data_IF_908484162870
#
_entry.id   IF_908484162870
#
_cell.length_a   1.000
_cell.length_b   1.000
_cell.length_c   1.000
_cell.angle_alpha   90.00
_cell.angle_beta   90.00
_cell.angle_gamma   90.00
#
_symmetry.space_group_name_H-M   'P 1'
#
loop_
_entity.id
_entity.type
_entity.pdbx_description
1 polymer ?
#
# COMPACT_ATOMS: atom_id res chain seq x y z
N UNK A 1 -40.80 -1.29 2.11
CA UNK A 1 -40.31 -1.99 1.37
C UNK A 1 -38.69 -1.81 1.71
N UNK A 2 -37.95 -3.12 1.71
CA UNK A 2 -37.08 -3.21 2.52
C UNK A 2 -35.62 -2.66 1.23
N UNK A 3 -35.03 -2.08 1.26
CA UNK A 3 -33.95 -1.95 0.19
C UNK A 3 -32.65 -2.56 0.52
N UNK A 4 -32.96 -3.87 -0.48
CA UNK A 4 -31.66 -4.99 -0.53
C UNK A 4 -30.27 -3.89 -0.55
N UNK A 5 -29.41 -4.00 0.26
CA UNK A 5 -28.08 -3.56 0.28
C UNK A 5 -27.61 -4.75 -0.39
N UNK A 6 -27.49 -4.67 -1.50
CA UNK A 6 -26.76 -5.59 -2.52
C UNK A 6 -25.02 -5.68 -1.77
N UNK A 7 -25.28 -6.96 -1.04
CA UNK A 7 -24.12 -7.45 -0.89
C UNK A 7 -23.20 -8.02 -1.41
N UNK A 8 -22.51 -6.82 -1.96
CA UNK A 8 -20.76 -6.83 -2.85
C UNK A 8 -20.05 -8.24 -2.78
N UNK A 9 -19.55 -9.06 -3.19
CA UNK A 9 -18.54 -9.90 -2.74
C UNK A 9 -17.58 -9.74 -1.86
N UNK A 10 -17.06 -10.00 -0.76
CA UNK A 10 -16.18 -9.56 0.26
C UNK A 10 -14.62 -9.27 -0.41
N UNK A 11 -14.62 -8.04 -1.06
CA UNK A 11 -13.52 -7.91 -2.05
C UNK A 11 -12.37 -7.85 -1.05
N UNK A 12 -11.22 -8.57 -1.06
CA UNK A 12 -9.89 -8.75 -0.02
C UNK A 12 -9.54 -7.16 -0.14
N UNK A 13 -9.77 -6.16 1.21
CA UNK A 13 -9.23 -5.28 1.09
C UNK A 13 -8.18 -5.56 2.56
N UNK A 14 -7.21 -6.40 2.03
CA UNK A 14 -6.45 -6.85 3.19
C UNK A 14 -4.79 -6.39 3.19
N UNK A 15 -4.35 -5.15 2.79
CA UNK A 15 -2.84 -4.79 2.40
C UNK A 15 -2.07 -5.30 3.29
N UNK A 16 -0.88 -5.40 3.59
CA UNK A 16 0.40 -5.83 4.19
C UNK A 16 0.96 -4.62 4.38
N UNK A 17 1.36 -3.73 5.49
CA UNK A 17 2.49 -2.56 5.17
C UNK A 17 3.71 -3.27 5.76
N UNK A 18 4.82 -3.25 5.29
CA UNK A 18 6.01 -2.98 6.10
C UNK A 18 6.27 -1.82 6.43
N UNK A 19 6.84 -1.77 8.28
CA UNK A 19 6.50 -0.26 8.76
C UNK A 19 7.95 -0.34 9.75
N UNK A 20 8.41 0.73 9.83
CA UNK A 20 9.73 0.45 10.84
C UNK A 20 10.90 1.90 10.57
N UNK A 21 11.81 1.98 10.89
CA UNK A 21 12.64 3.30 10.89
C UNK A 21 13.28 2.82 9.12
N UNK A 22 13.92 3.97 8.32
CA UNK A 22 14.27 3.88 6.81
C UNK A 22 15.54 3.45 7.35
N UNK A 23 16.13 2.04 6.57
CA UNK A 23 17.60 1.36 7.04
C UNK A 23 17.37 0.03 7.61
N UNK A 24 16.60 -0.32 8.52
CA UNK A 24 15.86 -1.15 9.33
C UNK A 24 16.18 -2.84 8.25
N UNK A 25 15.42 -2.53 6.96
CA UNK A 25 15.17 -3.90 6.41
C UNK A 25 14.35 -3.93 5.59
N UNK A 26 13.07 -2.55 5.77
CA UNK A 26 11.92 -3.06 5.65
C UNK A 26 12.01 -3.32 3.81
N UNK A 27 12.52 -2.59 2.97
CA UNK A 27 12.52 -3.24 1.28
C UNK A 27 12.83 -4.88 1.19
N UNK A 28 13.79 -4.95 2.33
CA UNK A 28 14.68 -6.63 1.74
C UNK A 28 13.22 -7.37 1.67
N UNK A 29 12.66 -7.07 3.59
CA UNK A 29 10.93 -7.81 3.96
C UNK A 29 9.90 -7.50 3.17
N UNK A 30 10.19 -6.91 2.42
CA UNK A 30 9.05 -5.84 1.37
C UNK A 30 9.08 -6.99 0.23
N UNK A 31 10.24 -7.13 -0.51
CA UNK A 31 10.76 -7.96 -1.59
C UNK A 31 10.28 -9.35 -1.52
N UNK A 32 11.17 -10.25 0.12
CA UNK A 32 10.80 -11.07 0.30
C UNK A 32 9.09 -11.65 0.44
N UNK A 33 8.44 -10.87 0.89
CA UNK A 33 6.66 -11.31 1.13
C UNK A 33 6.44 -10.94 -0.46
N UNK A 34 6.99 -10.11 -1.45
CA UNK A 34 6.64 -10.23 -3.01
C UNK A 34 6.43 -11.67 -3.73
N UNK A 35 7.20 -12.63 -3.23
CA UNK A 35 7.80 -14.25 -3.56
C UNK A 35 6.73 -14.94 -3.63
N UNK A 36 5.59 -14.65 -2.00
CA UNK A 36 4.61 -15.57 -2.29
C UNK A 36 3.52 -15.57 -3.43
N UNK A 37 3.20 -16.50 -3.98
CA UNK A 37 2.71 -16.81 -4.81
C UNK A 37 0.96 -16.45 -4.77
N UNK A 38 0.33 -15.73 -3.56
CA UNK A 38 -0.98 -15.12 -3.86
C UNK A 38 -0.75 -13.02 -3.49
N UNK A 39 0.50 -12.91 -3.53
CA UNK A 39 1.19 -11.61 -3.08
C UNK A 39 2.36 -10.92 -3.88
N UNK A 40 2.33 -9.55 -4.17
CA UNK A 40 3.10 -8.80 -4.84
C UNK A 40 3.77 -7.83 -4.17
N UNK A 41 5.00 -7.30 -4.08
CA UNK A 41 5.65 -6.03 -4.11
C UNK A 41 5.45 -4.51 -4.64
N UNK A 42 5.01 -4.23 -4.05
CA UNK A 42 5.08 -2.53 -4.45
C UNK A 42 6.29 -1.79 -4.22
N UNK A 43 6.24 -1.00 -5.42
CA UNK A 43 7.50 0.04 -5.08
C UNK A 43 7.10 1.17 -3.83
N UNK A 44 7.79 1.74 -3.06
CA UNK A 44 7.23 2.64 -2.46
C UNK A 44 6.51 3.51 -2.73
N UNK A 45 5.17 3.64 -2.17
CA UNK A 45 4.32 4.76 -2.53
C UNK A 45 4.02 5.83 -1.89
N UNK A 46 4.93 6.12 -0.85
CA UNK A 46 4.73 7.28 -0.25
C UNK A 46 3.64 8.22 -0.05
N UNK A 47 2.85 8.02 -0.75
CA UNK A 47 1.24 9.34 -0.78
C UNK A 47 0.12 8.72 -0.08
N UNK A 48 0.13 7.44 0.45
CA UNK A 48 -1.38 7.29 0.99
C UNK A 48 -1.63 7.60 2.88
N UNK A 49 -0.09 7.69 3.19
CA UNK A 49 -0.09 8.26 4.76
C UNK A 49 -0.55 9.76 4.56
N UNK A 50 -0.12 10.75 3.53
CA UNK A 50 -0.67 11.91 3.60
C UNK A 50 -1.83 12.31 3.01
N UNK A 51 -2.30 11.05 2.01
CA UNK A 51 -3.96 10.78 1.87
C UNK A 51 -4.80 10.69 2.74
N UNK A 52 -4.40 9.83 3.75
CA UNK A 52 -5.06 9.45 5.06
C UNK A 52 -5.09 10.96 5.88
N UNK A 53 -4.36 11.71 5.74
CA UNK A 53 -4.34 13.43 6.59
C UNK A 53 -5.55 14.02 6.13
N UNK A 54 -5.33 13.93 4.61
CA UNK A 54 -6.16 15.39 3.45
C UNK A 54 -7.69 14.65 3.70
N UNK A 55 -7.85 13.24 4.17
CA UNK A 55 -9.01 12.81 4.36
C UNK A 55 -9.74 13.12 5.53
N UNK A 56 -8.87 13.18 6.86
CA UNK A 56 -9.60 13.51 7.87
C UNK A 56 -9.75 14.88 7.92
N UNK A 57 -8.69 16.16 7.18
CA UNK A 57 -9.50 17.51 7.34
C UNK A 57 -10.73 17.61 6.30
N UNK A 58 -11.02 16.94 5.42
CA UNK A 58 -11.94 17.02 4.52
C UNK A 58 -12.90 16.76 5.05
N UNK A 59 -12.76 15.36 5.93
CA UNK A 59 -14.02 14.74 6.97
C UNK A 59 -14.63 16.26 7.98
N UNK A 60 -13.69 16.50 8.63
CA UNK A 60 -14.15 17.54 9.29
C UNK A 60 -14.51 19.08 9.03
N UNK A 61 -14.11 18.69 7.86
CA UNK A 61 -15.14 20.20 6.98
C UNK A 61 -16.24 19.29 6.63
N UNK A 62 -16.73 18.48 5.92
CA UNK A 62 -17.52 18.00 5.01
C UNK A 62 -18.75 17.72 6.93
N UNK A 63 -18.06 17.79 7.99
CA UNK A 63 -18.99 17.55 9.22
C UNK A 63 -19.36 19.21 9.91
N UNK A 64 -18.58 19.68 9.57
CA UNK A 64 -18.31 21.06 10.57
C UNK A 64 -19.31 21.64 11.14
N UNK A 65 -20.44 21.64 10.23
CA UNK A 65 -22.22 22.46 10.79
C UNK A 65 -23.09 21.24 11.07
N UNK A 66 -23.14 20.32 11.43
CA UNK A 66 -24.09 19.68 11.60
C UNK A 66 -24.69 18.82 9.93
N UNK A 67 -26.42 19.12 9.99
CA UNK A 67 -27.04 18.47 9.51
C UNK A 67 -27.03 19.61 7.60
N UNK A 68 -26.58 20.96 8.35
CA UNK A 68 -25.99 21.68 7.24
C UNK A 68 -24.60 21.69 6.64
N UNK A 69 -24.03 20.42 6.88
CA UNK A 69 -22.58 20.10 5.78
C UNK A 69 -23.49 18.31 5.37
N UNK A 70 -22.95 18.50 3.93
CA UNK A 70 -22.79 17.18 3.27
C UNK A 70 -22.94 15.95 3.68
N UNK A 71 -21.95 15.42 4.56
CA UNK A 71 -21.34 13.98 5.02
C UNK A 71 -22.41 14.02 6.52
N UNK A 72 -22.87 14.63 7.08
CA UNK A 72 -23.08 15.05 8.93
C UNK A 72 -24.64 14.78 8.00
N UNK A 73 -25.41 15.09 7.29
CA UNK A 73 -26.83 15.87 6.66
C UNK A 73 -26.83 13.80 5.69
N UNK A 74 -26.11 13.58 5.63
CA UNK A 74 -25.73 12.31 4.69
C UNK A 74 -25.24 11.08 5.75
N UNK A 75 -25.32 11.20 7.31
CA UNK A 75 -25.08 10.04 8.46
C UNK A 75 -23.59 9.70 7.76
N UNK A 76 -23.01 9.81 7.11
CA UNK A 76 -21.51 9.18 6.64
C UNK A 76 -20.39 9.13 7.74
N UNK A 77 -20.83 7.79 8.09
CA UNK A 77 -19.33 8.08 8.83
C UNK A 77 -17.60 8.12 8.70
N UNK A 78 -17.17 8.48 9.69
CA UNK A 78 -15.77 8.96 9.54
C UNK A 78 -14.79 7.21 8.83
N UNK A 79 -15.33 6.62 9.39
CA UNK A 79 -14.98 5.16 8.99
C UNK A 79 -15.12 4.44 7.55
N UNK A 80 -16.54 4.96 7.40
CA UNK A 80 -17.27 4.93 6.09
C UNK A 80 -16.43 5.25 4.90
N UNK A 81 -16.27 6.73 5.45
CA UNK A 81 -15.86 7.58 4.19
C UNK A 81 -14.01 7.19 3.76
N UNK A 82 -13.86 7.12 4.93
CA UNK A 82 -12.12 6.34 4.94
C UNK A 82 -12.41 5.16 4.05
N UNK A 83 -12.94 4.33 4.51
CA UNK A 83 -12.83 2.59 3.93
C UNK A 83 -12.97 2.54 1.76
N UNK A 84 -14.03 3.65 1.76
CA UNK A 84 -14.44 4.21 0.54
C UNK A 84 -13.61 4.06 -0.17
N UNK A 85 -12.70 5.15 0.20
CA UNK A 85 -11.40 5.54 -0.70
C UNK A 85 -10.82 4.52 -0.29
N UNK A 86 -10.44 3.49 0.56
CA UNK A 86 -9.05 2.41 0.66
C UNK A 86 -9.72 1.37 -0.42
N UNK A 87 -10.72 0.76 -0.54
CA UNK A 87 -11.68 -0.42 -1.00
C UNK A 87 -10.58 0.40 -2.87
N UNK A 88 -11.17 1.73 -3.02
CA UNK A 88 -11.04 2.31 -4.45
C UNK A 88 -9.43 2.49 -4.96
N UNK A 89 -8.72 2.79 -3.78
CA UNK A 89 -6.89 2.37 -3.56
C UNK A 89 -6.83 0.59 -4.28
N UNK A 90 -7.49 -0.21 -3.55
CA UNK A 90 -6.59 -1.65 -3.53
C UNK A 90 -7.46 -1.89 -4.63
N UNK A 91 -8.57 -1.53 -5.38
CA UNK A 91 -8.83 -2.27 -6.70
C UNK A 91 -8.08 -1.40 -7.80
N UNK A 92 -7.32 -0.71 -7.85
CA UNK A 92 -7.40 0.33 -8.71
C UNK A 92 -5.45 -0.74 -8.69
N UNK A 93 -5.09 -0.52 -7.43
CA UNK A 93 -3.62 -1.18 -7.41
C UNK A 93 -4.09 -2.87 -7.86
N UNK A 94 -4.48 -3.45 -7.92
CA UNK A 94 -4.62 -4.82 -8.17
C UNK A 94 -5.33 -5.03 -9.56
N UNK A 95 -5.92 -4.11 -9.83
CA UNK A 95 -6.22 -4.14 -11.43
C UNK A 95 -5.39 -3.75 -12.59
N UNK A 96 -3.94 -2.73 -12.13
CA UNK A 96 -2.61 -2.24 -12.56
C UNK A 96 -1.47 -3.52 -11.74
N UNK A 97 -1.61 -4.46 -11.45
CA UNK A 97 -0.72 -5.52 -10.72
C UNK A 97 -0.02 -6.02 -12.21
N UNK A 98 -0.61 -6.11 -13.46
CA UNK A 98 -0.06 -6.68 -14.46
C UNK A 98 0.73 -5.50 -15.43
N UNK A 99 0.49 -4.49 -15.37
CA UNK A 99 1.19 -3.52 -15.90
C UNK A 99 2.80 -3.32 -14.95
N UNK A 100 2.55 -3.11 -13.40
CA UNK A 100 3.27 -3.15 -12.17
C UNK A 100 4.31 -4.23 -12.76
N UNK A 101 3.93 -5.50 -12.31
CA UNK A 101 4.98 -6.46 -13.18
C UNK A 101 5.68 -6.46 -14.42
N UNK A 102 5.03 -6.12 -15.45
CA UNK A 102 5.68 -5.83 -16.86
C UNK A 102 6.57 -5.31 -16.81
N UNK A 103 6.64 -3.65 -15.81
CA UNK A 103 7.60 -2.62 -16.14
C UNK A 103 8.72 -2.94 -15.55
N UNK A 104 8.63 -3.53 -14.16
CA UNK A 104 9.52 -4.44 -13.17
C UNK A 104 9.97 -5.67 -14.21
N UNK A 105 9.61 -6.49 -15.04
CA UNK A 105 10.20 -6.72 -15.88
C UNK A 105 11.36 -6.54 -16.74
N UNK A 106 10.68 -5.27 -17.50
CA UNK A 106 11.51 -4.84 -18.64
C UNK A 106 12.71 -3.56 -18.15
N UNK A 107 12.37 -3.28 -16.93
CA UNK A 107 13.69 -2.65 -15.92
C UNK A 107 15.13 -3.68 -15.73
N UNK A 108 14.54 -4.77 -15.40
CA UNK A 108 15.13 -5.67 -15.34
C UNK A 108 15.84 -6.54 -16.00
N UNK A 109 15.43 -6.82 -17.27
CA UNK A 109 15.70 -7.05 -18.27
C UNK A 109 17.03 -5.82 -19.16
N UNK A 110 16.70 -4.51 -19.21
CA UNK A 110 17.76 -3.74 -19.49
C UNK A 110 18.99 -3.67 -18.48
N UNK A 111 18.80 -4.21 -17.38
CA UNK A 111 19.72 -4.59 -16.28
C UNK A 111 20.77 -5.75 -16.67
N UNK A 112 20.60 -6.65 -17.38
CA UNK A 112 20.98 -7.65 -17.95
C UNK A 112 21.09 -8.42 -19.02
N UNK A 113 22.40 -8.22 -19.87
CA UNK A 113 22.27 -8.44 -21.25
C UNK A 113 21.72 -9.99 -21.71
N UNK A 114 20.91 -10.19 -22.35
CA UNK A 114 19.96 -11.62 -22.56
C UNK A 114 19.42 -12.18 -21.84
N UNK A 115 18.69 -11.59 -20.90
CA UNK A 115 17.35 -12.06 -19.99
C UNK A 115 16.78 -13.28 -21.48
N UNK A 116 16.59 -14.03 -21.26
CA UNK A 116 15.37 -14.59 -21.88
C UNK A 116 13.96 -14.14 -21.08
N UNK A 117 12.87 -14.19 -22.31
CA UNK A 117 11.73 -14.11 -21.78
C UNK A 117 11.12 -15.17 -21.10
N UNK A 118 10.76 -14.56 -19.55
CA UNK A 118 10.46 -16.32 -18.76
C UNK A 118 8.94 -16.63 -18.92
N UNK A 119 9.33 -17.44 -19.49
CA UNK A 119 7.96 -18.16 -19.77
C UNK A 119 7.18 -18.43 -18.35
N UNK A 120 7.55 -18.61 -17.51
CA UNK A 120 7.08 -18.96 -16.20
C UNK A 120 6.11 -18.21 -15.39
N UNK A 121 6.21 -16.35 -16.09
CA UNK A 121 6.02 -15.36 -15.37
C UNK A 121 4.89 -15.00 -15.94
N UNK A 122 4.54 -15.07 -17.14
CA UNK A 122 2.99 -15.08 -17.89
C UNK A 122 2.38 -16.45 -17.24
N UNK A 123 3.19 -17.44 -17.13
CA UNK A 123 1.85 -18.94 -17.13
C UNK A 123 1.26 -18.51 -15.38
N UNK A 124 2.20 -18.28 -14.66
CA UNK A 124 1.96 -18.22 -13.14
C UNK A 124 0.52 -16.83 -12.75
N UNK A 125 1.09 -15.82 -13.78
CA UNK A 125 0.35 -14.86 -13.22
C UNK A 125 -1.92 -14.92 -13.96
N UNK A 126 -1.53 -15.82 -14.53
CA UNK A 126 -2.58 -16.74 -15.71
C UNK A 126 -4.09 -17.45 -14.62
N UNK A 127 -2.68 -18.09 -13.81
CA UNK A 127 -3.30 -19.28 -13.18
C UNK A 127 -3.51 -19.27 -11.53
N UNK A 128 -3.00 -18.19 -11.30
CA UNK A 128 -2.99 -17.45 -9.66
C UNK A 128 -2.97 -15.81 -9.52
N UNK A 129 -4.03 -15.36 -9.68
CA UNK A 129 -3.89 -14.08 -9.61
C UNK A 129 -3.65 -13.16 -8.21
N UNK A 130 -2.39 -13.38 -8.00
CA UNK A 130 -1.79 -12.57 -6.59
C UNK A 130 -3.09 -11.47 -6.49
N UNK A 131 -3.68 -12.01 -4.78
CA UNK A 131 -4.94 -11.11 -4.58
C UNK A 131 -4.66 -9.90 -3.81
N UNK A 132 -3.09 -10.12 -2.99
CA UNK A 132 -3.11 -8.81 -1.78
C UNK A 132 -1.64 -8.41 -2.68
N UNK A 133 -1.07 -6.94 -1.88
CA UNK A 133 -0.03 -6.29 -1.90
C UNK A 133 0.49 -6.29 -0.99
N UNK A 134 2.31 -6.15 -0.97
CA UNK A 134 2.91 -5.45 0.23
C UNK A 134 3.84 -4.22 -0.30
N UNK A 135 2.89 -2.91 0.80
CA UNK A 135 3.68 -2.21 0.58
C UNK A 135 5.32 -2.08 1.81
N UNK A 136 6.25 -1.50 1.40
CA UNK A 136 7.47 -1.12 2.25
C UNK A 136 8.01 0.36 2.81
N UNK A 137 6.65 1.19 2.82
CA UNK A 137 7.23 2.62 2.83
C UNK A 137 7.48 2.51 4.43
N UNK A 138 8.54 2.82 4.70
CA UNK A 138 9.09 2.68 6.21
C UNK A 138 8.77 3.78 6.87
N UNK A 139 8.09 5.09 6.43
CA UNK A 139 7.08 6.12 6.92
C UNK A 139 6.04 6.40 7.10
N UNK A 140 5.43 5.11 6.77
CA UNK A 140 4.17 4.41 7.13
C UNK A 140 3.75 3.70 9.15
N UNK A 141 4.99 4.27 9.27
CA UNK A 141 5.57 3.89 11.04
C UNK A 141 4.48 5.32 11.46
N UNK A 142 4.71 6.78 10.43
CA UNK A 142 3.73 7.62 11.66
C UNK A 142 2.42 7.65 11.11
N UNK A 143 2.04 6.64 10.13
CA UNK A 143 0.46 6.93 9.42
C UNK A 143 -0.29 5.88 9.32
N UNK A 144 -0.28 5.06 10.56
CA UNK A 144 -0.78 3.61 11.11
C UNK A 144 -1.99 3.69 11.58
N UNK A 145 -2.81 5.25 12.09
CA UNK A 145 -3.66 5.32 12.20
C UNK A 145 -4.71 5.62 10.89
N UNK A 146 -4.30 6.47 10.39
CA UNK A 146 -4.82 6.88 8.78
C UNK A 146 -4.78 5.44 7.65
N UNK A 147 -4.03 4.83 7.58
CA UNK A 147 -3.56 3.54 6.86
C UNK A 147 -4.67 2.24 7.75
N UNK A 148 -5.12 2.31 8.66
CA UNK A 148 -5.86 1.48 9.49
C UNK A 148 -7.52 1.90 8.76
N UNK A 149 -7.62 3.04 8.88
CA UNK A 149 -9.25 3.73 8.51
C UNK A 149 -9.34 3.58 7.01
N UNK A 150 -8.17 3.64 6.22
CA UNK A 150 -8.17 3.40 4.88
C UNK A 150 -8.80 2.19 4.02
N UNK A 151 -7.70 0.93 4.97
CA UNK A 151 -7.32 -0.19 4.85
C UNK A 151 -7.96 -0.74 6.55
N UNK A 152 -9.39 -1.44 6.92
CA UNK A 152 -9.61 -1.52 8.22
C UNK A 152 -8.89 -2.68 8.44
N UNK A 153 -8.86 -4.12 7.16
CA UNK A 153 -8.05 -5.03 7.39
C UNK A 153 -6.75 -5.66 7.50
N UNK A 154 -6.00 -4.10 6.97
CA UNK A 154 -4.61 -4.18 7.27
C UNK A 154 -3.80 -5.39 7.48
N UNK A 155 -2.57 -5.44 7.31
CA UNK A 155 -1.58 -5.74 8.47
C UNK A 155 -0.86 -5.16 8.17
N UNK A 156 0.05 -4.71 9.27
CA UNK A 156 1.40 -4.07 9.83
C UNK A 156 2.29 -4.48 10.08
N UNK A 157 3.64 -5.07 9.39
CA UNK A 157 5.06 -5.64 10.33
C UNK A 157 5.33 -4.84 10.60
N UNK A 158 5.58 -4.43 11.71
CA UNK A 158 7.17 -3.92 12.07
C UNK A 158 8.17 -4.35 12.37
N UNK A 159 9.10 -3.60 11.81
CA UNK A 159 10.56 -4.26 11.63
C UNK A 159 11.67 -3.35 12.75
N UNK A 160 11.81 -4.53 13.32
CA UNK A 160 12.59 -3.20 14.40
C UNK A 160 14.02 -3.87 14.16
N UNK A 161 15.35 -2.92 14.03
CA UNK A 161 16.84 -3.33 13.85
C UNK A 161 17.63 -2.30 15.09
N UNK A 162 18.25 -2.97 15.89
CA UNK A 162 19.53 -2.44 16.11
C UNK A 162 19.84 -0.49 15.67
N UNK A 163 19.55 -0.29 16.50
CA UNK A 163 19.81 1.49 16.44
C UNK A 163 20.85 1.87 15.84
N UNK A 164 21.75 1.57 16.33
CA UNK A 164 23.20 1.98 16.05
C UNK A 164 23.47 1.31 14.48
N UNK A 165 23.33 0.32 14.24
CA UNK A 165 23.46 -0.24 13.15
C UNK A 165 22.40 0.59 11.81
N UNK A 166 21.03 1.34 12.22
CA UNK A 166 20.69 1.80 11.39
C UNK A 166 21.03 3.32 11.36
N UNK A 167 21.81 4.09 12.10
CA UNK A 167 22.41 5.49 12.31
C UNK A 167 23.28 5.52 11.49
N UNK A 168 24.57 4.03 11.60
CA UNK A 168 25.82 3.79 10.91
C UNK A 168 25.15 4.12 9.37
N UNK A 169 24.23 3.48 9.00
CA UNK A 169 24.25 3.16 7.26
C UNK A 169 23.30 4.58 6.89
N UNK A 170 22.43 4.86 8.02
CA UNK A 170 22.23 6.05 7.10
C UNK A 170 23.38 7.14 7.39
N UNK A 171 23.88 7.61 7.71
CA UNK A 171 25.09 8.51 7.84
C UNK A 171 26.28 8.26 6.51
N UNK A 172 26.29 7.12 6.24
CA UNK A 172 27.16 6.56 4.94
C UNK A 172 26.36 7.02 3.90
N UNK A 173 24.82 6.95 3.62
CA UNK A 173 24.02 7.33 2.44
C UNK A 173 24.30 8.58 2.24
N UNK A 174 24.24 9.31 3.33
CA UNK A 174 24.33 10.73 2.75
C UNK A 174 26.01 11.65 1.83
N UNK A 175 26.85 10.26 2.19
CA UNK A 175 28.08 10.52 1.53
C UNK A 175 28.15 9.72 0.05
N UNK A 176 26.99 8.93 -0.43
CA UNK A 176 26.85 8.71 -1.39
C UNK A 176 26.07 9.65 -2.55
N UNK A 177 25.22 10.25 -1.95
CA UNK A 177 24.21 10.86 -2.60
C UNK A 177 24.92 12.41 -2.83
N UNK A 178 26.13 12.56 -2.80
CA UNK A 178 26.23 14.07 -3.18
C UNK A 178 26.84 14.03 -4.91
N UNK A 179 26.06 14.39 -5.47
CA UNK A 179 26.80 14.51 -7.05
C UNK A 179 25.49 15.51 -7.75
#
# INVERSE_FOLDING_TARGET
MANQVTEMPAEINKPIFVVGSPRSGTSILTWCLGQHPNMFALPESDWMGDLAIDLAIRYQIGTARGDRSLLSAMDVRRDEFFAIFGRNINDMILRHRIDLERKQWEEAARAVPNAAPDQFMTAQSAANPKARWVDGTPEYSFHICGLRKLFPEALFIHIVRDVTSVVRSMLNFHRVGGG
#
